data_IF_294308934354
#
_entry.id   IF_294308934354
#
_cell.length_a   1.000
_cell.length_b   1.000
_cell.length_c   1.000
_cell.angle_alpha   90.00
_cell.angle_beta   90.00
_cell.angle_gamma   90.00
#
_symmetry.space_group_name_H-M   'P 1'
#
loop_
_entity.id
_entity.type
_entity.pdbx_description
1 polymer ?
#
# COMPACT_ATOMS: atom_id res chain seq x y z
N UNK A 1 -11.78 -4.08 20.76
CA UNK A 1 -11.11 -2.76 19.75
C UNK A 1 -10.00 -3.20 19.29
N UNK A 2 -9.53 -3.48 18.06
CA UNK A 2 -8.48 -3.70 17.25
C UNK A 2 -7.51 -2.26 17.64
N UNK A 3 -6.98 -2.31 18.44
CA UNK A 3 -5.68 -1.43 18.33
C UNK A 3 -5.39 -0.93 16.02
N UNK A 4 -5.69 -0.45 15.89
CA UNK A 4 -5.07 -0.27 14.47
C UNK A 4 -3.52 0.11 14.67
N UNK A 5 -2.61 -0.48 14.33
CA UNK A 5 -1.11 -0.53 14.38
C UNK A 5 -0.74 0.01 13.02
N UNK A 6 0.02 0.97 13.27
CA UNK A 6 0.05 1.88 12.22
C UNK A 6 1.98 1.71 12.16
N UNK A 7 1.98 1.50 10.70
CA UNK A 7 3.29 0.93 10.26
C UNK A 7 4.03 2.31 9.75
N UNK A 8 5.50 2.28 9.95
CA UNK A 8 6.23 3.19 9.45
C UNK A 8 6.56 2.55 8.02
N UNK A 9 6.82 3.49 6.36
CA UNK A 9 7.15 2.72 5.40
C UNK A 9 8.58 1.66 5.64
N UNK A 10 9.65 2.07 7.28
CA UNK A 10 11.01 1.03 7.01
C UNK A 10 10.37 -0.30 7.68
N UNK A 11 9.21 -0.19 8.48
CA UNK A 11 8.38 -1.46 8.86
C UNK A 11 7.69 -2.43 7.80
N UNK A 12 7.10 -1.63 6.78
CA UNK A 12 6.27 -1.79 5.77
C UNK A 12 7.19 -2.92 4.73
N UNK A 13 8.78 -2.03 4.57
CA UNK A 13 9.95 -2.59 3.29
C UNK A 13 10.24 -3.89 4.38
N UNK A 14 10.21 -3.78 5.46
CA UNK A 14 10.93 -4.74 6.37
C UNK A 14 9.74 -6.35 6.33
N UNK A 15 8.84 -6.08 6.36
CA UNK A 15 7.33 -7.50 6.05
C UNK A 15 7.52 -7.58 4.81
N UNK A 16 7.46 -6.85 3.69
CA UNK A 16 7.28 -6.97 2.36
C UNK A 16 8.39 -7.62 1.44
N UNK A 17 9.54 -6.81 1.83
CA UNK A 17 10.86 -7.32 1.09
C UNK A 17 10.70 -6.29 0.13
N UNK A 18 9.80 -4.87 -0.30
CA UNK A 18 9.84 -4.00 -1.06
C UNK A 18 10.84 -2.83 -0.64
N UNK A 19 11.25 -2.18 -1.94
CA UNK A 19 12.37 -0.89 -1.75
C UNK A 19 11.57 -0.17 -1.65
N UNK A 20 11.91 1.39 -0.91
CA UNK A 20 11.79 2.76 -0.79
C UNK A 20 10.61 2.92 -1.75
N UNK A 21 11.62 2.98 -2.82
CA UNK A 21 11.16 3.40 -3.64
C UNK A 21 10.12 2.90 -4.68
N UNK A 22 9.89 1.86 -4.33
CA UNK A 22 8.95 0.45 -4.84
C UNK A 22 7.11 1.68 -4.11
N UNK A 23 7.39 1.87 -2.44
CA UNK A 23 6.64 2.16 -1.65
C UNK A 23 6.19 3.07 -2.04
N UNK A 24 7.08 4.07 -2.21
CA UNK A 24 7.02 5.26 -2.17
C UNK A 24 6.20 5.80 -3.81
N UNK A 25 6.26 5.37 -4.65
CA UNK A 25 5.93 4.74 -6.41
C UNK A 25 4.73 4.41 -5.90
N UNK A 26 4.05 3.28 -5.68
CA UNK A 26 2.86 2.95 -5.20
C UNK A 26 2.19 4.20 -4.94
N UNK A 27 2.59 5.13 -3.48
CA UNK A 27 2.10 5.87 -2.56
C UNK A 27 1.56 7.34 -3.44
N UNK A 28 2.72 7.68 -4.31
CA UNK A 28 2.31 9.08 -5.30
C UNK A 28 1.47 8.27 -5.93
N UNK A 29 1.32 7.08 -6.90
CA UNK A 29 0.60 6.68 -7.87
C UNK A 29 -0.89 6.26 -7.35
N UNK A 30 -0.66 6.42 -6.08
CA UNK A 30 -2.71 6.15 -5.30
C UNK A 30 -2.67 4.56 -5.02
N UNK A 31 -2.30 3.77 -5.11
CA UNK A 31 -1.83 2.07 -5.31
C UNK A 31 -2.08 1.59 -3.54
N UNK A 32 -1.39 2.68 -2.79
CA UNK A 32 -1.56 2.03 -1.51
C UNK A 32 -1.34 3.99 -0.94
N UNK A 33 -2.27 4.19 0.05
CA UNK A 33 -2.57 5.15 1.23
C UNK A 33 -2.03 5.29 2.50
N UNK A 34 -1.89 6.19 2.54
CA UNK A 34 -1.42 6.45 4.25
C UNK A 34 -2.77 7.06 4.86
N UNK A 35 -2.62 6.06 6.17
CA UNK A 35 -3.60 6.51 7.05
C UNK A 35 -3.27 7.70 7.78
N UNK A 36 -2.50 7.92 8.54
CA UNK A 36 -1.85 9.34 8.94
C UNK A 36 -0.38 9.60 9.09
N UNK A 37 0.01 10.68 9.18
CA UNK A 37 0.75 11.70 8.87
C UNK A 37 1.18 11.74 10.33
N UNK A 38 2.58 11.91 10.85
CA UNK A 38 3.13 11.70 12.22
C UNK A 38 3.47 13.27 12.55
N UNK A 39 3.31 13.97 13.51
CA UNK A 39 3.35 15.51 13.57
C UNK A 39 5.11 15.92 13.18
N UNK A 40 5.72 14.95 12.66
CA UNK A 40 7.16 15.53 12.14
C UNK A 40 7.43 15.29 10.59
N UNK A 41 6.03 14.36 9.87
CA UNK A 41 5.65 13.94 8.52
C UNK A 41 6.05 12.97 8.16
N UNK A 42 6.42 12.12 8.91
CA UNK A 42 6.12 10.81 8.42
C UNK A 42 5.44 10.40 8.21
N UNK A 43 4.94 9.68 6.61
CA UNK A 43 3.63 8.66 6.76
C UNK A 43 3.90 7.43 7.33
N UNK A 44 2.51 7.08 7.99
CA UNK A 44 1.90 5.84 8.55
C UNK A 44 0.93 5.21 8.13
N UNK A 45 0.71 4.01 7.58
CA UNK A 45 0.24 2.96 6.84
C UNK A 45 -0.45 2.17 8.07
N UNK A 46 -2.13 2.04 7.89
CA UNK A 46 -2.64 0.72 8.54
C UNK A 46 -2.33 -0.60 8.06
N UNK A 47 -2.57 -1.91 8.62
CA UNK A 47 -2.46 -2.84 8.14
C UNK A 47 -3.21 -3.58 6.74
N UNK A 48 -4.03 -2.40 6.69
CA UNK A 48 -4.62 -2.71 5.04
C UNK A 48 -3.44 -2.95 4.11
N UNK A 49 -2.66 -2.02 4.35
CA UNK A 49 -1.06 -1.30 3.23
C UNK A 49 -0.56 -3.15 3.04
N UNK A 50 -0.48 -4.23 4.02
CA UNK A 50 -0.28 -5.26 3.32
C UNK A 50 -1.17 -6.02 2.44
N UNK A 51 -2.15 -6.04 2.80
CA UNK A 51 -3.37 -6.94 1.55
C UNK A 51 -3.63 -6.50 0.33
N UNK A 52 -2.82 -4.77 0.58
CA UNK A 52 -2.60 -4.48 -0.47
C UNK A 52 -1.88 -4.48 -1.70
N UNK A 53 -0.46 -4.70 -0.89
CA UNK A 53 0.78 -4.55 -1.29
C UNK A 53 0.45 -5.85 -1.86
N UNK A 54 0.05 -7.32 -1.16
CA UNK A 54 -0.06 -8.55 -1.85
C UNK A 54 -1.18 -8.49 -2.80
N UNK A 55 -2.15 -7.81 -3.17
CA UNK A 55 -2.90 -7.72 -4.14
C UNK A 55 -2.52 -7.41 -5.24
N UNK A 56 -1.20 -5.97 -4.93
CA UNK A 56 -0.71 -5.66 -6.10
C UNK A 56 0.80 -6.78 -6.54
N UNK A 57 1.25 -7.78 -5.88
CA UNK A 57 1.67 -8.42 -6.40
C UNK A 57 1.34 -9.77 -7.04
N UNK A 58 0.27 -10.26 -6.51
CA UNK A 58 -0.35 -11.19 -7.57
C UNK A 58 -1.09 -10.75 -8.81
N UNK A 59 -1.28 -9.38 -9.32
CA UNK A 59 -1.56 -9.24 -9.95
C UNK A 59 -0.53 -8.42 -10.61
N UNK A 60 0.43 -8.54 -10.50
CA UNK A 60 2.11 -7.59 -11.28
C UNK A 60 2.53 -9.45 -11.63
N UNK A 61 2.29 -10.33 -11.56
CA UNK A 61 2.38 -11.61 -11.83
C UNK A 61 2.00 -11.88 -12.43
N UNK A 62 0.46 -11.66 -12.67
CA UNK A 62 -0.76 -11.86 -13.94
C UNK A 62 -0.52 -11.00 -15.31
N UNK A 63 0.95 -10.33 -15.63
CA UNK A 63 0.68 -9.14 -16.77
C UNK A 63 0.58 -7.86 -16.47
N UNK A 64 -0.27 -7.73 -15.11
CA UNK A 64 -0.84 -6.58 -15.47
C UNK A 64 -0.17 -5.44 -15.17
N UNK A 65 -0.16 -4.18 -16.15
CA UNK A 65 -0.14 -2.61 -15.70
C UNK A 65 -0.04 -2.22 -14.52
N UNK A 66 0.95 -1.41 -13.91
CA UNK A 66 0.68 -0.66 -12.90
C UNK A 66 -0.88 -0.08 -12.62
N UNK A 67 -1.36 0.68 -14.16
CA UNK A 67 -1.92 1.62 -14.48
C UNK A 67 -3.48 0.28 -14.38
N UNK A 68 -3.51 -0.92 -14.85
CA UNK A 68 -4.24 -1.68 -14.70
C UNK A 68 -4.58 -2.02 -13.21
N UNK A 69 -4.12 -2.47 -12.81
CA UNK A 69 -3.73 -2.93 -11.61
C UNK A 69 -4.19 -1.78 -10.34
N UNK A 70 -4.27 -0.33 -10.47
CA UNK A 70 -4.71 0.83 -10.06
C UNK A 70 -6.34 1.24 -10.17
N UNK A 71 -6.99 0.18 -11.18
CA UNK A 71 -8.17 0.58 -11.93
C UNK A 71 -8.86 -0.62 -11.33
N UNK A 72 -8.33 -1.60 -11.16
CA UNK A 72 -8.67 -3.14 -10.65
C UNK A 72 -8.94 -2.62 -8.89
N UNK A 73 -7.86 -2.34 -8.27
CA UNK A 73 -8.26 -2.20 -7.34
C UNK A 73 -8.76 -1.00 -6.66
N UNK A 74 -9.33 -0.03 -7.36
CA UNK A 74 -9.83 1.51 -6.94
C UNK A 74 -11.26 0.36 -6.98
N UNK A 75 -11.31 -0.25 -8.43
CA UNK A 75 -13.03 -0.62 -7.99
C UNK A 75 -13.40 -1.80 -6.85
N UNK A 76 -12.40 -2.42 -6.76
CA UNK A 76 -12.79 -3.42 -5.43
C UNK A 76 -12.70 -2.33 -3.97
N UNK A 77 -12.47 -0.98 -3.97
CA UNK A 77 -12.84 -0.16 -2.79
C UNK A 77 -14.35 0.31 -2.61
N UNK A 78 -14.62 0.35 -3.72
CA UNK A 78 -16.48 1.26 -4.33
C UNK A 78 -17.39 -0.14 -3.72
N UNK A 79 -17.13 -0.90 -3.54
CA UNK A 79 -17.75 -2.26 -3.69
C UNK A 79 -18.05 -2.58 -1.98
N UNK A 80 -17.11 -2.32 -0.99
CA UNK A 80 -17.35 -2.70 0.00
C UNK A 80 -17.63 -1.65 0.95
#
# INVERSE_FOLDING_TARGET
>A
MKREKLFKIGEVMQYTGLSRQTLHNYTLTGLIQEARRTASGHRLYDEGVFDRLEQIKILQTKNYTLLQIKKILEQQKEKK
#
